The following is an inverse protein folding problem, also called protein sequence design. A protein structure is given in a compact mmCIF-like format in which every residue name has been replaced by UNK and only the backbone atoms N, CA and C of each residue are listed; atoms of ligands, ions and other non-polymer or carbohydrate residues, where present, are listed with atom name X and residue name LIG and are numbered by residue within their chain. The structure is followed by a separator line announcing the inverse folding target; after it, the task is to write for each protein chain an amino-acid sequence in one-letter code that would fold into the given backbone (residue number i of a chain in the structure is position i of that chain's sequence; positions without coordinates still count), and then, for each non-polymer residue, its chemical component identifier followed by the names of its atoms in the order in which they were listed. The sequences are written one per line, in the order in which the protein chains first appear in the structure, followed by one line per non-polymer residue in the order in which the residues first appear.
data_IF_568735871637
#
_entry.id   IF_568735871637
#
_cell.length_a   1.000
_cell.length_b   1.000
_cell.length_c   1.000
_cell.angle_alpha   90.00
_cell.angle_beta   90.00
_cell.angle_gamma   90.00
#
_symmetry.space_group_name_H-M   'P 1'
#
loop_
_entity.id
_entity.type
_entity.pdbx_description
1 polymer ?
#
# COMPACT_ATOMS: atom_id res chain seq x y z
N UNK A 1 6.14 -21.19 -54.21
CA UNK A 1 4.82 -21.35 -53.52
C UNK A 1 5.10 -20.36 -52.03
N UNK A 2 6.37 -20.66 -51.18
CA UNK A 2 6.60 -20.40 -50.10
C UNK A 2 6.73 -18.86 -49.77
N UNK A 3 7.24 -18.30 -51.00
CA UNK A 3 7.47 -16.75 -50.61
C UNK A 3 6.51 -15.67 -51.23
N UNK A 4 5.57 -16.01 -51.64
CA UNK A 4 4.01 -15.63 -51.96
C UNK A 4 3.13 -15.00 -51.02
N UNK A 5 3.14 -15.96 -49.57
CA UNK A 5 2.49 -15.96 -48.23
C UNK A 5 2.85 -14.87 -47.38
N UNK A 6 4.41 -14.48 -47.86
CA UNK A 6 5.20 -13.76 -46.97
C UNK A 6 4.43 -12.05 -47.35
N UNK A 7 3.94 -11.76 -48.30
CA UNK A 7 3.98 -10.58 -48.90
C UNK A 7 2.66 -9.98 -48.56
N UNK A 8 1.15 -11.54 -48.24
CA UNK A 8 0.01 -11.13 -48.33
C UNK A 8 0.05 -10.39 -46.58
N UNK A 9 0.83 -10.99 -45.61
CA UNK A 9 0.84 -10.82 -44.25
C UNK A 9 1.15 -9.18 -44.06
N UNK A 10 2.15 -8.76 -45.13
CA UNK A 10 2.58 -7.90 -44.48
C UNK A 10 2.28 -6.57 -45.33
N UNK A 11 0.86 -6.55 -46.13
CA UNK A 11 0.19 -5.59 -46.66
C UNK A 11 -0.79 -5.40 -45.78
N UNK A 12 -1.23 -6.77 -45.08
CA UNK A 12 -2.48 -6.34 -43.67
C UNK A 12 -2.15 -5.52 -43.16
N UNK A 13 -0.81 -5.39 -42.71
CA UNK A 13 -0.28 -4.60 -41.52
C UNK A 13 -0.34 -2.98 -41.78
N UNK A 14 -0.60 -2.58 -43.25
CA UNK A 14 -0.32 -1.00 -43.74
C UNK A 14 -1.56 -0.66 -43.24
N UNK A 15 -2.72 -1.26 -43.71
CA UNK A 15 -4.02 -0.22 -43.55
C UNK A 15 -5.11 0.17 -42.34
N UNK A 16 -4.59 0.02 -41.48
CA UNK A 16 -5.46 0.03 -39.97
C UNK A 16 -4.56 1.35 -39.21
N UNK A 17 -4.49 1.99 -39.46
CA UNK A 17 -4.89 3.62 -38.51
C UNK A 17 -5.72 4.79 -39.39
N UNK A 18 -6.86 4.47 -39.22
CA UNK A 18 -7.87 5.31 -39.03
C UNK A 18 -7.37 6.76 -37.72
N UNK A 19 -6.83 7.57 -38.10
CA UNK A 19 -7.09 8.41 -37.41
C UNK A 19 -8.75 8.69 -36.68
N UNK A 20 -8.85 8.42 -36.02
CA UNK A 20 -10.72 9.01 -34.97
C UNK A 20 -10.44 10.47 -34.92
N UNK A 21 -11.06 11.51 -35.13
CA UNK A 21 -11.18 12.68 -35.34
C UNK A 21 -11.58 13.11 -34.15
N UNK A 22 -11.06 13.92 -34.08
CA UNK A 22 -11.62 15.57 -32.87
C UNK A 22 -13.14 15.18 -32.38
N UNK A 23 -12.85 14.81 -30.95
CA UNK A 23 -13.91 14.59 -29.78
C UNK A 23 -13.61 16.44 -29.27
N UNK A 24 -14.35 17.45 -29.94
CA UNK A 24 -14.75 18.48 -28.91
C UNK A 24 -15.05 18.51 -28.09
N UNK A 25 -14.00 18.82 -26.39
CA UNK A 25 -14.93 18.58 -25.74
C UNK A 25 -15.13 19.66 -25.25
N UNK A 26 -17.05 19.87 -24.65
CA UNK A 26 -17.89 20.32 -24.43
C UNK A 26 -17.29 21.69 -23.45
N UNK A 27 -16.96 22.75 -23.32
CA UNK A 27 -16.53 23.73 -22.45
C UNK A 27 -17.56 23.92 -21.34
N UNK A 28 -17.76 23.66 -20.45
CA UNK A 28 -18.08 23.39 -18.68
C UNK A 28 -17.79 24.24 -18.45
N UNK A 29 -19.16 25.75 -18.92
CA UNK A 29 -19.24 26.72 -18.35
C UNK A 29 -19.15 26.69 -16.82
N UNK A 30 -18.57 27.91 -16.09
CA UNK A 30 -18.46 28.23 -15.05
C UNK A 30 -19.87 28.37 -14.29
N UNK A 31 -20.16 27.09 -13.61
CA UNK A 31 -21.41 27.29 -12.54
C UNK A 31 -20.69 28.46 -11.56
N UNK A 32 -21.23 29.30 -10.79
CA UNK A 32 -21.23 30.10 -9.78
C UNK A 32 -21.03 28.78 -8.51
N UNK A 33 -19.96 28.79 -7.69
CA UNK A 33 -20.05 28.20 -6.24
C UNK A 33 -20.81 29.06 -5.44
N UNK A 34 -22.23 29.01 -4.92
CA UNK A 34 -22.92 29.29 -4.13
C UNK A 34 -22.12 28.81 -3.11
N UNK A 35 -21.85 29.38 -1.99
CA UNK A 35 -21.36 29.88 -0.87
C UNK A 35 -22.39 29.21 0.37
N UNK A 36 -22.32 27.73 0.22
CA UNK A 36 -23.18 27.63 1.58
C UNK A 36 -22.16 27.48 3.20
N UNK A 37 -22.49 28.52 3.30
CA UNK A 37 -22.04 29.06 4.94
C UNK A 37 -22.74 28.27 6.03
N UNK A 38 -22.09 27.08 6.17
CA UNK A 38 -22.37 25.66 7.03
C UNK A 38 -22.79 26.56 8.42
N UNK A 39 -23.18 26.89 8.74
CA UNK A 39 -24.09 26.97 10.23
C UNK A 39 -23.58 26.23 11.47
N UNK A 40 -22.58 26.26 12.06
CA UNK A 40 -21.94 25.50 13.64
C UNK A 40 -23.26 25.39 14.47
N UNK A 41 -23.92 24.41 14.65
CA UNK A 41 -24.44 23.77 15.60
C UNK A 41 -23.62 23.93 17.10
N UNK A 42 -23.91 24.58 17.95
CA UNK A 42 -23.00 23.73 19.36
C UNK A 42 -23.75 23.28 19.94
N UNK A 43 -23.60 21.84 19.86
CA UNK A 43 -24.28 20.69 20.60
C UNK A 43 -23.43 20.56 21.85
N UNK A 44 -24.56 21.13 23.32
CA UNK A 44 -24.03 21.23 24.37
C UNK A 44 -23.82 19.56 24.83
N UNK A 45 -22.75 19.19 25.48
CA UNK A 45 -21.67 17.93 26.27
C UNK A 45 -22.77 17.59 27.01
N UNK A 46 -23.81 17.03 27.54
CA UNK A 46 -24.39 16.58 28.80
C UNK A 46 -23.41 15.12 29.68
N UNK A 47 -22.49 15.42 30.30
CA UNK A 47 -21.94 14.90 31.07
C UNK A 47 -22.84 13.86 31.99
N UNK A 48 -22.64 12.38 31.90
CA UNK A 48 -23.12 11.32 32.69
C UNK A 48 -21.96 10.54 32.86
N UNK A 49 -22.14 10.98 34.69
CA UNK A 49 -21.03 10.17 35.35
C UNK A 49 -22.17 9.27 35.69
N UNK A 50 -21.32 7.50 34.94
CA UNK A 50 -21.77 6.61 35.58
C UNK A 50 -20.70 5.98 36.18
N UNK A 51 -20.35 6.20 37.69
CA UNK A 51 -19.89 4.91 38.46
C UNK A 51 -20.86 3.78 38.74
N UNK A 52 -19.39 2.79 38.05
CA UNK A 52 -20.13 1.62 38.69
C UNK A 52 -18.86 0.52 38.56
N UNK A 53 -18.66 -0.39 39.88
CA UNK A 53 -17.67 -1.70 40.32
C UNK A 53 -17.93 -2.61 39.32
N UNK A 54 -16.54 -3.43 38.95
CA UNK A 54 -16.66 -5.07 38.83
C UNK A 54 -14.99 -5.27 38.50
N UNK A 55 -14.18 -5.61 39.45
CA UNK A 55 -13.08 -6.73 39.80
C UNK A 55 -13.50 -8.24 39.49
N UNK A 56 -13.82 -9.15 38.78
CA UNK A 56 -13.38 -10.53 38.68
C UNK A 56 -12.27 -10.71 37.95
N UNK A 57 -11.18 -11.09 39.19
CA UNK A 57 -10.26 -12.08 38.91
C UNK A 57 -10.87 -13.76 38.63
N UNK A 58 -10.36 -13.82 37.51
CA UNK A 58 -10.18 -15.42 37.10
C UNK A 58 -8.90 -16.09 36.86
N UNK A 59 -9.10 -16.50 37.35
CA UNK A 59 -8.12 -17.83 37.47
C UNK A 59 -8.12 -18.95 36.01
N UNK A 60 -7.70 -19.33 35.24
CA UNK A 60 -7.05 -20.04 34.32
C UNK A 60 -6.15 -20.96 34.67
N UNK A 61 -6.43 -22.28 35.08
CA UNK A 61 -5.42 -23.67 35.28
C UNK A 61 -5.41 -24.14 33.84
N UNK A 62 -4.19 -24.82 33.92
CA UNK A 62 -3.55 -25.75 33.25
C UNK A 62 -4.26 -26.76 32.48
N UNK A 63 -3.58 -26.73 31.26
CA UNK A 63 -3.79 -27.77 30.37
C UNK A 63 -2.57 -28.28 29.61
N UNK A 64 -2.05 -29.15 29.66
CA UNK A 64 -0.84 -29.65 29.15
C UNK A 64 -1.45 -30.60 28.10
N UNK A 65 -1.57 -30.63 27.02
CA UNK A 65 -1.98 -31.65 25.93
C UNK A 65 -0.66 -32.00 25.05
N UNK A 66 -0.30 -33.52 25.25
CA UNK A 66 1.04 -33.92 24.63
C UNK A 66 0.33 -34.55 23.48
N UNK A 67 1.08 -33.82 22.25
CA UNK A 67 0.91 -34.36 21.01
C UNK A 67 1.84 -35.37 20.51
N UNK A 68 1.88 -36.80 20.37
CA UNK A 68 2.57 -37.77 19.89
C UNK A 68 2.10 -37.75 18.24
N UNK A 69 2.83 -36.78 17.70
CA UNK A 69 3.34 -36.33 15.77
C UNK A 69 4.11 -37.43 14.89
N UNK A 70 3.65 -38.77 14.30
CA UNK A 70 4.41 -40.02 14.03
C UNK A 70 5.12 -39.21 12.78
N UNK A 71 6.33 -40.07 13.04
CA UNK A 71 7.28 -39.32 12.18
C UNK A 71 7.15 -39.81 10.60
N UNK A 72 7.06 -39.31 9.55
CA UNK A 72 6.95 -38.99 8.19
C UNK A 72 8.01 -38.58 7.68
N UNK A 73 9.24 -39.63 7.72
CA UNK A 73 10.54 -39.02 6.58
C UNK A 73 10.17 -38.36 5.16
N UNK A 74 9.74 -37.87 5.35
CA UNK A 74 9.66 -37.11 3.89
C UNK A 74 11.08 -36.31 3.33
N UNK A 75 12.00 -37.36 2.30
CA UNK A 75 13.38 -36.55 1.91
C UNK A 75 13.13 -35.75 1.22
N UNK A 76 12.48 -34.35 1.93
CA UNK A 76 12.52 -33.59 1.12
C UNK A 76 14.12 -32.74 0.26
N UNK A 77 14.13 -33.58 -0.64
CA UNK A 77 15.13 -32.76 -2.32
C UNK A 77 14.69 -31.50 -2.47
N UNK A 78 15.28 -30.46 -2.20
CA UNK A 78 14.62 -29.05 -2.25
C UNK A 78 15.83 -27.98 -1.76
N UNK A 79 17.03 -28.28 -3.00
CA UNK A 79 18.21 -27.49 -3.20
C UNK A 79 17.20 -26.12 -4.00
N UNK A 80 16.41 -25.86 -3.63
CA UNK A 80 16.32 -24.49 -4.11
C UNK A 80 17.13 -23.05 -3.49
N UNK A 81 18.18 -22.61 -3.53
CA UNK A 81 18.40 -21.80 -2.84
C UNK A 81 17.22 -20.65 -2.72
N UNK A 82 16.52 -19.88 -1.75
CA UNK A 82 16.28 -18.71 -1.59
C UNK A 82 16.91 -17.83 -2.15
N UNK A 83 15.49 -17.09 -2.97
CA UNK A 83 16.25 -16.34 -3.95
C UNK A 83 16.01 -14.84 -2.56
N UNK A 84 17.59 -14.76 -2.69
CA UNK A 84 17.61 -13.57 -1.61
C UNK A 84 17.20 -12.58 -3.08
N UNK A 85 15.90 -11.93 -3.08
CA UNK A 85 15.43 -11.11 -4.08
C UNK A 85 15.59 -9.79 -3.12
N UNK A 86 16.89 -8.62 -3.44
CA UNK A 86 17.83 -7.55 -2.58
C UNK A 86 16.22 -6.75 -2.88
N UNK A 87 15.61 -6.49 -1.77
CA UNK A 87 14.92 -5.32 -1.66
C UNK A 87 15.00 -4.22 -1.85
N UNK A 88 14.72 -4.05 -3.04
CA UNK A 88 14.94 -2.57 -3.49
C UNK A 88 13.29 -1.53 -4.04
N UNK A 89 13.53 -0.49 -3.74
CA UNK A 89 12.81 0.19 -3.97
C UNK A 89 12.46 0.15 -5.97
N UNK A 90 14.08 0.02 -6.57
CA UNK A 90 13.87 -0.11 -8.18
C UNK A 90 12.99 -1.34 -8.56
N UNK A 91 12.58 -2.37 -8.20
CA UNK A 91 11.56 -3.36 -8.48
C UNK A 91 10.47 -3.25 -8.14
N UNK A 92 9.94 -1.75 -7.18
CA UNK A 92 8.71 -1.28 -7.28
C UNK A 92 7.65 -1.20 -8.33
N UNK A 93 6.34 -2.24 -8.64
CA UNK A 93 5.63 -2.95 -7.57
C UNK A 93 6.03 -4.34 -7.70
N UNK A 94 7.06 -4.76 -8.15
CA UNK A 94 7.50 -6.43 -8.37
C UNK A 94 7.67 -7.03 -6.97
N UNK A 95 8.17 -6.39 -5.82
CA UNK A 95 9.27 -6.82 -4.69
C UNK A 95 7.88 -6.73 -3.65
N UNK A 96 6.33 -6.90 -4.12
CA UNK A 96 5.13 -7.37 -3.56
C UNK A 96 4.58 -8.36 -4.33
N UNK A 97 4.96 -8.39 -5.61
CA UNK A 97 4.45 -9.18 -6.07
C UNK A 97 5.36 -10.56 -6.37
N UNK A 98 6.37 -10.93 -6.01
CA UNK A 98 7.39 -11.94 -5.66
C UNK A 98 7.04 -12.94 -4.90
N UNK A 99 7.29 -14.19 -5.19
CA UNK A 99 7.31 -15.33 -4.63
C UNK A 99 8.66 -15.37 -2.71
N UNK A 100 8.10 -14.94 -2.30
CA UNK A 100 8.91 -14.62 -0.91
C UNK A 100 8.56 -16.00 -0.37
N UNK A 101 9.89 -17.01 -0.45
CA UNK A 101 10.08 -18.18 0.16
C UNK A 101 8.88 -19.35 -0.27
N UNK A 102 8.50 -19.61 -1.83
CA UNK A 102 7.53 -20.66 -1.85
C UNK A 102 6.00 -20.13 -1.39
N UNK A 103 5.69 -19.45 -1.34
CA UNK A 103 4.36 -18.66 -0.55
C UNK A 103 4.28 -17.86 -2.00
N UNK A 104 3.29 -17.93 -2.80
CA UNK A 104 2.44 -17.33 -3.22
C UNK A 104 1.76 -15.94 -2.53
N UNK A 105 2.36 -14.93 -2.34
CA UNK A 105 1.90 -13.51 -1.59
C UNK A 105 0.85 -12.95 -2.51
N UNK A 106 -0.65 -13.14 -2.79
CA UNK A 106 -1.16 -12.78 -3.68
C UNK A 106 -1.70 -11.35 -3.01
N UNK A 107 -1.63 -11.05 -1.80
CA UNK A 107 -2.34 -9.46 -1.80
C UNK A 107 -1.28 -8.62 -1.21
N UNK A 108 -1.13 -7.41 -1.87
CA UNK A 108 -1.14 -6.33 -0.78
C UNK A 108 -2.30 -5.56 -0.23
N UNK A 109 -1.81 -4.71 1.51
CA UNK A 109 -2.60 -4.24 1.88
C UNK A 109 -2.28 -2.88 1.92
N UNK A 110 -2.78 -1.58 1.81
CA UNK A 110 -2.61 -0.38 1.39
C UNK A 110 -3.21 0.35 2.87
N UNK A 111 -2.58 0.39 3.75
CA UNK A 111 -2.86 0.69 5.39
C UNK A 111 -3.25 2.50 5.67
N UNK A 112 -4.21 3.04 5.46
CA UNK A 112 -4.40 4.06 5.88
C UNK A 112 -4.68 4.50 7.79
N UNK A 113 -4.09 6.05 7.78
CA UNK A 113 -4.72 6.15 9.24
C UNK A 113 -6.22 6.44 9.44
N UNK A 114 -6.89 6.03 10.26
CA UNK A 114 -8.55 6.56 10.67
C UNK A 114 -8.53 7.96 11.15
N UNK A 115 -7.17 8.41 11.23
CA UNK A 115 -7.05 9.78 11.96
C UNK A 115 -6.17 10.38 10.82
N UNK A 116 -5.89 9.75 9.34
CA UNK A 116 -5.50 10.64 8.34
C UNK A 116 -5.99 11.45 7.94
N UNK A 117 -5.26 12.36 7.10
CA UNK A 117 -5.70 13.59 6.33
C UNK A 117 -6.74 12.90 5.50
N UNK A 118 -7.32 13.55 4.49
CA UNK A 118 -7.80 13.40 3.49
C UNK A 118 -6.87 13.03 1.80
N UNK A 119 -5.59 13.76 2.14
CA UNK A 119 -5.12 13.53 1.19
C UNK A 119 -4.08 12.21 1.16
N UNK A 120 -4.28 11.87 2.98
CA UNK A 120 -3.50 10.50 3.21
C UNK A 120 -4.49 9.18 2.20
N UNK A 121 -5.58 10.10 2.30
CA UNK A 121 -6.24 8.42 1.65
C UNK A 121 -6.38 8.55 -0.10
N UNK A 122 -6.61 9.79 -0.75
CA UNK A 122 -5.82 10.05 -2.17
C UNK A 122 -4.55 9.80 -2.15
N UNK A 123 -3.40 9.65 -1.40
CA UNK A 123 -1.81 8.98 -1.73
C UNK A 123 -1.98 7.28 -1.99
N UNK A 124 -3.21 6.97 -1.05
CA UNK A 124 -3.23 5.44 -0.83
C UNK A 124 -4.21 4.65 -2.56
N UNK A 125 -5.07 5.80 -2.62
CA UNK A 125 -5.74 5.43 -3.94
C UNK A 125 -4.85 5.52 -5.16
N UNK A 126 -3.49 6.65 -5.02
CA UNK A 126 -2.85 6.88 -5.62
C UNK A 126 -1.83 5.37 -6.18
N UNK A 127 -1.66 4.86 -5.36
CA UNK A 127 -0.50 4.09 -5.31
C UNK A 127 -1.39 2.26 -5.73
N UNK A 128 -1.95 2.26 -5.08
CA UNK A 128 -3.24 1.45 -5.44
C UNK A 128 -3.41 1.31 -7.16
N UNK A 129 -3.78 2.73 -7.91
CA UNK A 129 -3.99 2.43 -9.25
C UNK A 129 -2.96 2.12 -9.90
N UNK A 130 -1.68 2.48 -9.68
CA UNK A 130 -0.28 2.23 -10.46
C UNK A 130 -0.18 1.53 -10.10
N UNK A 131 -0.17 0.16 -8.54
CA UNK A 131 -0.04 -1.19 -9.03
C UNK A 131 -0.94 -2.00 -9.50
N UNK A 132 -2.07 -1.79 -9.33
CA UNK A 132 -3.34 -2.27 -10.82
C UNK A 132 -3.28 -1.82 -12.15
N UNK A 133 -3.03 -1.09 -12.57
CA UNK A 133 -2.14 -0.96 -14.02
C UNK A 133 -1.18 -1.35 -14.38
N UNK A 134 -0.26 -2.23 -13.01
CA UNK A 134 0.93 -2.72 -14.01
C UNK A 134 0.88 -4.67 -13.73
N UNK A 135 -0.36 -4.89 -12.63
CA UNK A 135 -0.76 -6.16 -12.32
C UNK A 135 -1.33 -7.19 -13.52
N UNK A 136 -1.25 -7.86 -14.50
CA UNK A 136 -1.65 -8.44 -15.14
C UNK A 136 -2.76 -9.96 -15.02
N UNK A 137 -2.12 -10.06 -13.06
CA UNK A 137 -2.40 -11.26 -13.03
C UNK A 137 -4.18 -10.78 -11.67
N UNK A 138 -5.08 -11.84 -12.10
CA UNK A 138 -6.27 -11.54 -11.93
C UNK A 138 -6.65 -11.85 -10.51
N UNK A 139 -5.64 -12.61 -10.33
CA UNK A 139 -6.31 -13.17 -8.20
C UNK A 139 -5.16 -12.20 -7.75
N UNK A 140 -3.98 -11.03 -8.35
CA UNK A 140 -3.96 -10.65 -7.53
C UNK A 140 -4.60 -9.04 -6.97
N UNK A 141 -4.50 -9.04 -6.02
CA UNK A 141 -5.84 -7.71 -5.41
C UNK A 141 -4.69 -6.93 -4.40
N UNK A 142 -4.94 -5.36 -4.46
CA UNK A 142 -4.63 -4.47 -3.71
C UNK A 142 -5.88 -4.18 -2.96
N UNK A 143 -5.92 -3.97 -1.66
CA UNK A 143 -6.86 -3.94 -0.89
C UNK A 143 -6.66 -2.87 0.18
N UNK A 144 -7.36 -1.81 0.52
CA UNK A 144 -7.11 -0.25 1.09
C UNK A 144 -7.92 -0.27 2.10
N UNK A 145 -7.50 0.13 3.15
CA UNK A 145 -8.11 -0.75 4.39
C UNK A 145 -8.09 0.49 5.88
N UNK A 146 -8.15 0.66 6.67
CA UNK A 146 -7.96 1.76 7.60
C UNK A 146 -7.02 1.28 8.57
N UNK A 147 -6.16 1.64 9.55
CA UNK A 147 -5.29 0.96 10.56
C UNK A 147 -5.67 0.65 11.69
N UNK A 148 -6.86 0.59 12.01
CA UNK A 148 -7.96 -0.51 12.70
C UNK A 148 -9.06 -1.43 12.12
N UNK A 149 -9.06 -1.71 11.16
CA UNK A 149 -9.02 -2.56 10.52
C UNK A 149 -8.22 -3.87 10.19
N UNK A 150 -7.05 -3.54 11.18
CA UNK A 150 -6.23 -4.56 10.58
C UNK A 150 -5.46 -5.22 12.16
N UNK A 151 -5.34 -6.12 12.59
CA UNK A 151 -4.41 -6.35 13.49
C UNK A 151 -3.37 -6.15 13.61
N UNK A 152 -2.34 -6.65 12.90
CA UNK A 152 -0.84 -6.54 11.92
C UNK A 152 -0.52 -6.43 11.00
N UNK A 153 0.57 -4.63 10.62
CA UNK A 153 1.45 -5.07 8.94
C UNK A 153 2.72 -6.35 9.30
N UNK A 154 2.85 -6.57 10.23
CA UNK A 154 4.32 -7.27 10.15
C UNK A 154 4.42 -8.73 9.77
N UNK A 155 2.86 -9.34 9.61
CA UNK A 155 2.39 -10.51 9.18
C UNK A 155 2.06 -10.65 7.54
N UNK A 156 2.21 -9.72 6.91
CA UNK A 156 2.02 -9.36 5.58
C UNK A 156 2.36 -8.29 4.61
N UNK A 157 2.19 -8.26 3.26
CA UNK A 157 2.37 -7.55 2.34
C UNK A 157 1.83 -6.43 2.52
N UNK A 158 2.48 -5.09 2.74
CA UNK A 158 1.96 -3.70 3.05
C UNK A 158 2.24 -2.52 2.55
N UNK A 159 1.70 -1.26 2.49
CA UNK A 159 2.21 -0.59 2.31
C UNK A 159 1.35 0.63 3.31
N UNK A 160 1.96 0.92 4.61
CA UNK A 160 1.63 2.39 5.42
C UNK A 160 1.90 3.40 4.83
N UNK A 161 0.66 4.48 5.10
CA UNK A 161 0.28 5.77 4.67
C UNK A 161 0.62 6.60 6.17
N UNK A 162 1.09 7.81 6.23
CA UNK A 162 1.19 8.78 6.67
C UNK A 162 2.11 8.63 7.79
N UNK A 163 2.01 9.34 8.89
CA UNK A 163 2.62 9.78 10.16
C UNK A 163 1.87 8.54 11.23
N UNK A 164 2.83 7.91 12.40
CA UNK A 164 2.59 7.08 13.42
C UNK A 164 1.30 8.01 14.14
N UNK A 165 1.59 9.09 14.19
CA UNK A 165 0.29 9.69 14.99
C UNK A 165 -1.15 9.38 14.63
N UNK A 166 -1.24 9.85 13.08
CA UNK A 166 -2.48 9.43 12.27
C UNK A 166 -2.59 8.35 12.40
N UNK A 167 -1.98 7.02 12.20
CA UNK A 167 -1.55 5.33 11.73
C UNK A 167 -0.96 5.03 12.64
N UNK A 168 -2.06 4.49 13.04
CA UNK A 168 -1.21 3.18 14.61
C UNK A 168 -0.63 2.03 13.95
N UNK A 169 -0.51 1.56 12.55
CA UNK A 169 0.36 0.85 12.05
C UNK A 169 2.03 1.00 11.21
N UNK A 170 1.81 2.30 11.24
CA UNK A 170 3.10 3.42 10.88
C UNK A 170 3.57 3.26 12.39
N UNK A 171 3.06 3.52 13.84
CA UNK A 171 4.01 3.10 14.95
C UNK A 171 4.23 1.84 15.11
N UNK A 172 3.47 0.82 14.80
CA UNK A 172 3.62 -0.52 14.84
C UNK A 172 4.94 -0.79 13.98
N UNK A 173 5.05 -0.57 12.98
CA UNK A 173 6.04 -0.15 11.88
C UNK A 173 7.48 -0.27 12.32
N UNK A 174 7.63 1.10 12.93
CA UNK A 174 8.94 2.26 13.13
C UNK A 174 9.10 1.68 14.71
N UNK A 175 7.91 1.80 15.46
CA UNK A 175 8.51 1.80 16.88
C UNK A 175 8.76 3.38 17.63
N UNK A 176 8.29 4.29 16.08
CA UNK A 176 8.15 5.10 16.52
C UNK A 176 7.25 6.24 16.83
N UNK A 177 7.16 6.80 18.03
CA UNK A 177 5.98 7.40 18.61
C UNK A 177 5.68 9.01 18.02
N UNK A 178 6.50 9.19 17.89
CA UNK A 178 6.60 10.85 17.51
C UNK A 178 6.43 11.61 16.28
N UNK A 179 5.46 12.07 15.57
CA UNK A 179 4.81 12.34 14.71
C UNK A 179 5.75 11.91 13.94
N UNK A 180 6.75 12.87 13.80
CA UNK A 180 7.66 13.53 12.48
C UNK A 180 8.74 12.78 12.71
N UNK A 181 9.08 11.97 14.05
CA UNK A 181 10.10 11.74 14.43
C UNK A 181 11.66 12.35 13.63
N UNK A 182 12.54 12.06 13.20
CA UNK A 182 13.57 12.87 12.69
C UNK A 182 13.08 13.22 11.23
N UNK A 183 12.26 13.95 10.60
CA UNK A 183 11.70 14.05 9.49
C UNK A 183 12.24 15.90 9.76
N UNK A 184 12.61 16.93 8.71
CA UNK A 184 12.70 18.11 8.17
C UNK A 184 11.63 18.11 7.23
N UNK A 185 11.04 19.86 7.87
CA UNK A 185 10.31 20.61 7.19
C UNK A 185 10.66 20.46 5.57
N UNK A 186 9.54 20.52 4.61
CA UNK A 186 9.66 19.84 2.96
C UNK A 186 10.14 18.81 2.70
N UNK A 187 10.36 17.59 4.03
CA UNK A 187 11.05 16.37 3.25
C UNK A 187 10.23 15.01 3.58
N UNK A 188 9.75 14.14 2.10
CA UNK A 188 8.84 12.98 2.45
C UNK A 188 10.25 11.88 2.34
N UNK A 189 9.62 10.64 2.97
CA UNK A 189 10.37 9.49 2.35
C UNK A 189 9.39 8.40 2.11
N UNK A 190 10.13 7.52 1.47
CA UNK A 190 9.63 6.14 1.51
C UNK A 190 10.75 4.84 1.52
N UNK A 191 10.19 4.20 2.68
CA UNK A 191 11.05 3.36 3.13
C UNK A 191 10.49 2.05 3.20
N UNK A 192 11.64 0.58 2.65
CA UNK A 192 11.37 -0.73 2.99
C UNK A 192 11.84 -1.05 4.13
N UNK A 193 10.80 -2.20 4.71
CA UNK A 193 10.87 -2.75 6.05
C UNK A 193 10.59 -4.34 5.05
N UNK A 194 11.68 -5.70 6.62
CA UNK A 194 11.13 -6.66 6.20
C UNK A 194 11.12 -7.25 7.53
N UNK A 195 9.76 -7.67 8.42
CA UNK A 195 9.40 -8.12 8.98
C UNK A 195 8.69 -10.11 8.80
N UNK A 196 8.72 -10.64 9.39
CA UNK A 196 8.49 -11.84 9.25
C UNK A 196 8.14 -12.52 7.69
N UNK A 197 9.02 -12.16 7.22
CA UNK A 197 9.38 -12.58 5.73
C UNK A 197 8.59 -12.24 4.43
N UNK A 198 7.75 -11.31 5.28
CA UNK A 198 7.44 -10.01 4.12
C UNK A 198 7.93 -8.83 3.71
N UNK A 199 6.74 -7.97 3.10
CA UNK A 199 7.73 -6.95 2.67
C UNK A 199 6.36 -5.58 2.90
N UNK A 200 7.26 -4.84 4.22
CA UNK A 200 6.33 -3.43 4.34
C UNK A 200 7.20 -2.22 3.50
N UNK A 201 6.26 -1.40 3.37
CA UNK A 201 6.75 0.31 3.43
C UNK A 201 6.04 1.40 3.63
N UNK A 202 6.85 2.22 4.37
CA UNK A 202 6.35 3.38 4.94
C UNK A 202 6.56 4.16 4.09
N UNK A 203 4.87 5.60 3.63
CA UNK A 203 4.92 6.11 2.77
C UNK A 203 4.68 7.50 3.71
N UNK A 204 5.14 8.61 3.47
CA UNK A 204 5.28 9.73 4.80
C UNK A 204 5.78 10.79 4.42
N UNK A 205 4.98 11.91 4.71
CA UNK A 205 5.65 13.15 4.54
C UNK A 205 5.54 13.91 5.77
N UNK A 206 6.25 15.07 5.67
CA UNK A 206 6.79 16.09 7.10
C UNK A 206 5.25 16.56 7.19
N UNK A 207 4.37 16.65 5.88
CA UNK A 207 2.89 16.88 6.44
C UNK A 207 2.32 16.17 5.09
N UNK A 208 0.52 16.66 4.89
CA UNK A 208 -0.07 15.97 4.06
C UNK A 208 0.57 15.87 2.68
N UNK A 209 0.58 17.04 2.47
CA UNK A 209 1.48 17.65 1.05
C UNK A 209 2.74 16.72 0.71
N UNK A 210 3.42 16.39 1.62
CA UNK A 210 4.75 15.17 1.48
C UNK A 210 4.35 14.15 1.27
N UNK A 211 3.05 13.46 2.05
CA UNK A 211 3.02 11.82 1.70
C UNK A 211 2.67 11.87 0.61
N UNK A 212 1.41 12.92 0.38
CA UNK A 212 1.20 12.98 -1.53
C UNK A 212 1.94 12.94 -2.70
N UNK A 213 3.27 14.09 -2.24
CA UNK A 213 4.69 14.27 -3.10
C UNK A 213 5.20 12.86 -3.38
N UNK A 214 4.94 12.26 -1.94
CA UNK A 214 6.13 11.04 -2.07
C UNK A 214 4.87 9.79 -2.79
N UNK A 215 4.04 9.58 -2.88
CA UNK A 215 2.45 8.89 -3.20
C UNK A 215 2.81 9.13 -4.91
N UNK A 216 3.00 10.39 -5.00
CA UNK A 216 2.61 10.48 -6.88
C UNK A 216 4.31 10.23 -7.23
N UNK A 217 5.31 10.32 -6.74
CA UNK A 217 6.62 9.88 -7.00
C UNK A 217 6.80 8.48 -7.24
N UNK A 218 6.39 8.07 -6.35
CA UNK A 218 5.92 6.14 -6.21
C UNK A 218 4.92 5.63 -7.36
N UNK A 219 3.90 6.26 -7.39
CA UNK A 219 3.12 5.76 -8.53
C UNK A 219 3.58 6.37 -10.20
N UNK A 220 5.05 7.11 -10.56
CA UNK A 220 5.50 7.24 -11.42
C UNK A 220 6.47 6.10 -11.64
N UNK A 221 5.93 5.10 -12.02
CA UNK A 221 6.53 3.74 -11.82
C UNK A 221 7.53 3.90 -13.34
N UNK A 222 8.87 3.68 -13.07
CA UNK A 222 9.70 3.51 -14.35
C UNK A 222 10.71 4.85 -14.71
N UNK A 223 10.02 5.95 -13.86
CA UNK A 223 10.51 7.34 -13.47
C UNK A 223 11.25 7.72 -12.54
N UNK A 224 10.74 6.80 -11.18
CA UNK A 224 11.27 6.98 -9.96
C UNK A 224 12.89 6.63 -10.27
N UNK A 225 13.64 7.44 -10.15
CA UNK A 225 14.94 7.01 -9.61
C UNK A 225 15.20 6.45 -7.79
N UNK A 226 14.56 5.40 -7.68
CA UNK A 226 14.50 5.01 -5.88
C UNK A 226 14.91 3.86 -5.90
N UNK A 227 16.55 4.06 -5.38
CA UNK A 227 17.58 3.14 -4.92
C UNK A 227 17.59 2.51 -3.94
N UNK A 228 18.16 1.21 -3.70
CA UNK A 228 18.01 0.84 -2.18
C UNK A 228 16.57 1.08 -1.47
N UNK A 229 16.40 0.75 -0.31
CA UNK A 229 15.49 0.43 0.68
C UNK A 229 14.86 1.76 1.27
N UNK A 230 15.62 2.98 1.15
CA UNK A 230 15.39 4.23 1.06
C UNK A 230 15.30 5.26 0.70
N UNK A 231 14.32 6.25 0.30
CA UNK A 231 13.98 7.24 -0.75
C UNK A 231 13.98 8.77 0.17
N UNK A 232 14.59 10.00 -0.25
CA UNK A 232 13.77 11.14 0.63
C UNK A 232 13.44 12.27 -0.66
N UNK A 233 12.29 12.69 -0.41
CA UNK A 233 11.55 13.51 -1.46
C UNK A 233 11.77 14.97 -1.05
N UNK A 234 12.38 15.62 -2.02
CA UNK A 234 12.34 17.09 -1.40
C UNK A 234 10.50 17.73 -2.18
N UNK A 235 9.72 18.42 -1.61
CA UNK A 235 8.35 18.57 -1.98
C UNK A 235 8.18 20.26 -1.57
#
# INVERSE_FOLDING_TARGET
MKRLILIVVLVLFLVGCEEDSDATVPVVEDVPYEDTSIQKEEKEEKVVEDDDDQEEEEDLEGGEEEEQGTGVDIKLDQSINPIDLEVDLLNFPEIFLGDLRGKTVSNVIIVVGRKAPGRDVISGTLIASAINGLVEDKDYRVITVMDDEVSSVLDRNAIIIGNPCDNSRAQELTNILDCHGDMEDGKAMIRLYQNNGFIQMHVLGYDEEGTYAAAVKLSDVGNNNFDGKFAVINY
#
